data_IF_145041320997
#
_entry.id   IF_145041320997
#
_cell.length_a   1.000
_cell.length_b   1.000
_cell.length_c   1.000
_cell.angle_alpha   90.00
_cell.angle_beta   90.00
_cell.angle_gamma   90.00
#
_symmetry.space_group_name_H-M   'P 1'
#
loop_
_entity.id
_entity.type
_entity.pdbx_description
1 polymer ?
#
# COMPACT_ATOMS: atom_id res chain seq x y z
N UNK A 1 20.37 -2.09 -7.40
CA UNK A 1 19.14 -3.39 -6.98
C UNK A 1 17.68 -2.86 -7.11
N UNK A 2 16.72 -2.78 -8.09
CA UNK A 2 15.37 -2.12 -8.18
C UNK A 2 14.47 -2.73 -7.41
N UNK A 3 14.59 -2.10 -6.49
CA UNK A 3 13.40 -3.15 -5.81
C UNK A 3 12.00 -3.24 -6.05
N UNK A 4 11.39 -4.61 -6.61
CA UNK A 4 10.08 -4.98 -7.11
C UNK A 4 9.02 -4.33 -6.07
N UNK A 5 7.88 -3.21 -6.24
CA UNK A 5 7.02 -2.91 -6.03
C UNK A 5 6.37 -3.44 -5.08
N UNK A 6 6.75 -5.09 -5.06
CA UNK A 6 6.00 -6.05 -3.93
C UNK A 6 6.75 -5.79 -3.31
N UNK A 7 8.14 -6.34 -3.10
CA UNK A 7 9.28 -5.88 -1.72
C UNK A 7 9.32 -5.00 -1.01
N UNK A 8 8.88 -3.19 -2.28
CA UNK A 8 9.07 -2.19 -1.35
C UNK A 8 7.44 -2.14 -0.19
N UNK A 9 6.39 -2.64 -0.62
CA UNK A 9 5.27 -2.79 0.21
C UNK A 9 5.71 -3.97 1.47
N UNK A 10 5.70 -5.10 1.06
CA UNK A 10 6.34 -6.08 2.31
C UNK A 10 7.33 -5.66 3.11
N UNK A 11 8.04 -5.03 3.04
CA UNK A 11 9.29 -4.23 3.68
C UNK A 11 8.58 -3.50 4.76
N UNK A 12 7.86 -2.41 4.28
CA UNK A 12 6.89 -1.14 4.63
C UNK A 12 5.67 -2.17 5.92
N UNK A 13 5.39 -3.33 5.06
CA UNK A 13 4.41 -3.61 5.71
C UNK A 13 4.98 -4.25 7.02
N UNK A 14 6.27 -5.14 7.30
CA UNK A 14 7.09 -5.79 8.11
C UNK A 14 7.78 -4.59 9.25
N UNK A 15 7.95 -3.38 8.59
CA UNK A 15 8.30 -2.04 9.35
C UNK A 15 7.27 -1.81 10.15
N UNK A 16 6.24 -1.53 9.72
CA UNK A 16 5.12 -1.06 10.31
C UNK A 16 4.31 -2.29 11.51
N UNK A 17 4.52 -3.28 11.03
CA UNK A 17 3.94 -4.78 12.29
C UNK A 17 4.97 -4.70 13.13
N UNK A 18 5.92 -4.41 12.69
CA UNK A 18 7.21 -4.65 14.27
C UNK A 18 6.97 -3.34 15.06
N UNK A 19 6.89 -2.19 14.91
CA UNK A 19 6.41 -0.76 15.31
C UNK A 19 5.71 -1.28 15.87
N UNK A 20 4.47 -1.52 15.55
CA UNK A 20 2.88 -2.10 16.07
C UNK A 20 3.33 -3.08 17.16
N UNK A 21 3.98 -3.77 17.69
CA UNK A 21 4.40 -4.81 18.34
C UNK A 21 5.57 -3.85 19.25
N UNK A 22 6.88 -3.17 19.15
CA UNK A 22 7.25 -2.52 20.22
C UNK A 22 6.40 -1.63 20.57
N UNK A 23 5.39 -0.91 20.24
CA UNK A 23 4.46 0.53 20.94
C UNK A 23 4.06 0.16 22.20
N UNK A 24 3.97 1.15 23.11
CA UNK A 24 4.25 1.19 24.46
C UNK A 24 2.65 1.69 24.94
N UNK A 25 1.60 2.16 24.07
CA UNK A 25 0.55 3.04 23.88
C UNK A 25 -0.52 1.99 22.62
N UNK A 26 -1.55 1.90 23.37
CA UNK A 26 -2.84 1.54 22.06
C UNK A 26 -2.76 2.61 21.23
N UNK A 27 -2.29 3.97 21.48
CA UNK A 27 -3.16 4.79 20.47
C UNK A 27 -1.49 4.34 19.46
N UNK A 28 -0.39 4.41 19.94
CA UNK A 28 0.33 3.98 18.89
C UNK A 28 0.00 2.62 18.14
N UNK A 29 -0.18 1.43 18.51
CA UNK A 29 -0.68 0.36 17.98
C UNK A 29 -1.64 0.19 16.85
N UNK A 30 -2.48 1.34 16.90
CA UNK A 30 -3.52 1.41 16.27
C UNK A 30 -3.16 2.32 15.05
N UNK A 31 -2.16 3.16 15.20
CA UNK A 31 -1.45 4.34 14.40
C UNK A 31 -0.74 3.27 13.23
N UNK A 32 0.23 2.81 13.96
CA UNK A 32 1.09 1.95 13.42
C UNK A 32 0.10 0.78 12.55
N UNK A 33 -0.20 0.00 13.25
CA UNK A 33 -1.63 -1.19 13.01
C UNK A 33 -1.79 -0.65 11.33
N UNK A 34 -2.65 0.59 11.34
CA UNK A 34 -3.31 1.34 10.21
C UNK A 34 -2.23 1.57 8.97
N UNK A 35 -0.90 2.14 8.91
CA UNK A 35 0.12 2.24 8.46
C UNK A 35 0.38 0.42 7.92
N UNK A 36 0.56 -0.68 8.58
CA UNK A 36 1.19 -1.61 8.61
C UNK A 36 -0.47 -2.14 6.96
N UNK A 37 -1.51 -2.31 7.44
CA UNK A 37 -2.84 -2.54 6.93
C UNK A 37 -2.34 -1.77 5.66
N UNK A 38 -2.16 -0.80 5.22
CA UNK A 38 -2.62 0.15 4.18
C UNK A 38 -1.31 -0.58 3.40
N UNK A 39 -0.15 -0.80 3.61
CA UNK A 39 1.06 -1.25 2.47
C UNK A 39 0.92 -2.91 2.27
N UNK A 40 -0.08 -3.88 3.28
CA UNK A 40 -0.48 -5.10 3.04
C UNK A 40 -1.27 -4.94 1.62
N UNK A 41 -2.35 -4.53 2.00
CA UNK A 41 -3.39 -3.75 1.00
C UNK A 41 -3.02 -3.38 -0.05
N UNK A 42 -1.90 -2.27 -0.20
CA UNK A 42 -1.45 -2.28 -1.49
C UNK A 42 -0.48 -2.71 -2.23
N UNK A 43 0.38 -3.75 -1.12
CA UNK A 43 0.83 -4.80 -2.10
C UNK A 43 -0.17 -5.96 -3.17
N UNK A 44 -1.76 -6.39 -2.40
CA UNK A 44 -2.43 -7.13 -3.10
C UNK A 44 -3.05 -6.14 -4.32
N UNK A 45 -3.13 -5.06 -4.06
CA UNK A 45 -3.89 -4.21 -5.04
C UNK A 45 -2.79 -4.06 -6.60
N UNK A 46 -1.55 -4.14 -6.30
CA UNK A 46 -0.77 -4.21 -7.33
C UNK A 46 -0.57 -5.61 -8.12
N UNK A 47 -0.65 -6.78 -7.34
CA UNK A 47 -0.56 -7.98 -7.71
C UNK A 47 -2.10 -8.07 -8.77
N UNK A 48 -3.14 -7.76 -7.84
CA UNK A 48 -4.16 -8.00 -8.41
C UNK A 48 -3.82 -6.67 -10.52
N UNK A 49 -3.60 -5.33 -10.01
CA UNK A 49 -3.18 -5.12 -11.15
C UNK A 49 -2.53 -5.93 -12.42
N UNK A 50 -1.24 -6.22 -12.00
CA UNK A 50 -0.61 -6.74 -12.36
C UNK A 50 -1.36 -8.06 -13.37
N UNK A 51 -2.39 -8.79 -12.58
CA UNK A 51 -2.75 -9.82 -13.37
C UNK A 51 -3.77 -9.49 -14.34
N UNK A 52 -4.12 -8.07 -14.09
CA UNK A 52 -5.07 -7.43 -14.87
C UNK A 52 -4.70 -7.20 -16.37
N UNK A 53 -3.21 -6.60 -16.14
CA UNK A 53 -2.55 -6.19 -17.32
C UNK A 53 -2.07 -7.61 -17.79
N UNK A 54 -2.08 -8.40 -17.84
CA UNK A 54 -1.97 -9.69 -18.25
C UNK A 54 -3.27 -10.64 -18.98
N UNK A 55 -4.07 -10.12 -18.67
CA UNK A 55 -5.71 -10.26 -19.19
C UNK A 55 -6.03 -9.51 -20.39
N UNK A 56 -5.91 -9.60 -21.81
CA UNK A 56 -6.17 -9.36 -22.73
C UNK A 56 -7.65 -8.74 -22.68
N UNK A 57 -8.45 -9.54 -22.24
CA UNK A 57 -10.13 -9.49 -22.28
C UNK A 57 -10.66 -8.20 -21.41
N UNK A 58 -9.47 -7.19 -20.31
CA UNK A 58 -9.97 -6.26 -20.13
C UNK A 58 -9.84 -4.75 -20.94
N UNK A 59 -10.83 -4.65 -20.69
CA UNK A 59 -10.47 -3.00 -21.46
C UNK A 59 -9.37 -2.20 -20.97
N UNK A 60 -8.47 -1.84 -22.03
CA UNK A 60 -7.40 -0.76 -21.57
C UNK A 60 -8.10 0.86 -20.77
N UNK A 61 -9.19 1.36 -20.44
CA UNK A 61 -9.74 1.88 -20.37
C UNK A 61 -9.92 2.22 -18.27
N UNK A 62 -10.03 0.28 -18.44
CA UNK A 62 -10.32 -0.23 -17.14
C UNK A 62 -9.39 -0.15 -16.23
N UNK A 63 -8.03 -0.54 -16.95
CA UNK A 63 -6.63 -0.69 -16.30
C UNK A 63 -6.13 0.32 -16.09
N UNK A 64 -6.48 1.53 -17.01
CA UNK A 64 -6.13 3.01 -16.72
C UNK A 64 -6.58 3.41 -15.47
N UNK A 65 -8.11 3.08 -15.39
CA UNK A 65 -8.55 3.85 -13.96
C UNK A 65 -8.41 2.59 -12.70
N UNK A 66 -7.55 1.67 -12.57
CA UNK A 66 -7.16 0.67 -11.76
C UNK A 66 -6.15 1.42 -11.28
N UNK A 67 -5.05 1.89 -12.32
CA UNK A 67 -3.61 2.51 -12.13
C UNK A 67 -4.04 4.28 -11.50
N UNK A 68 -4.85 4.69 -12.09
CA UNK A 68 -5.35 6.10 -11.44
C UNK A 68 -6.18 5.82 -10.13
N UNK A 69 -6.81 5.18 -9.46
CA UNK A 69 -6.88 5.03 -8.53
C UNK A 69 -6.10 4.45 -7.33
N UNK A 70 -5.13 3.44 -7.42
CA UNK A 70 -3.89 3.38 -6.92
C UNK A 70 -3.14 4.40 -6.76
N UNK A 71 -2.71 5.35 -7.51
CA UNK A 71 -1.90 6.40 -7.33
C UNK A 71 -2.93 7.70 -6.63
N UNK A 72 -4.13 7.72 -6.41
CA UNK A 72 -5.24 8.42 -5.66
C UNK A 72 -4.76 7.79 -4.21
N UNK A 73 -5.17 6.65 -4.12
CA UNK A 73 -4.91 5.98 -2.83
C UNK A 73 -3.32 6.09 -2.12
N UNK A 74 -2.07 6.39 -2.80
CA UNK A 74 -1.07 6.39 -2.46
C UNK A 74 -1.00 7.92 -1.95
N UNK A 75 -1.45 8.73 -2.57
CA UNK A 75 -1.60 10.48 -2.62
C UNK A 75 -2.13 10.35 -1.37
N UNK A 76 -3.36 10.07 -0.90
CA UNK A 76 -3.96 10.59 0.34
C UNK A 76 -3.75 9.92 1.39
N UNK A 77 -2.61 8.41 1.17
CA UNK A 77 -2.14 7.81 2.37
C UNK A 77 -0.95 9.02 2.86
N UNK A 78 -0.10 9.39 1.68
CA UNK A 78 1.23 10.34 1.45
C UNK A 78 0.34 12.32 2.48
N UNK A 79 -0.50 12.41 2.07
CA UNK A 79 -1.56 13.70 2.97
C UNK A 79 -1.65 13.61 4.05
N UNK A 80 -2.45 12.10 4.25
CA UNK A 80 -2.22 11.85 5.91
C UNK A 80 -1.75 11.91 6.82
N UNK A 81 -0.13 11.06 5.93
CA UNK A 81 1.64 11.16 6.82
C UNK A 81 1.75 12.63 7.39
N UNK A 82 1.67 13.43 6.20
CA UNK A 82 1.88 14.65 6.10
C UNK A 82 1.64 15.98 7.23
N UNK A 83 -0.21 15.50 7.75
CA UNK A 83 -0.56 15.86 8.60
C UNK A 83 -0.48 15.40 9.70
N UNK A 84 0.52 14.42 10.28
CA UNK A 84 1.02 13.92 11.33
C UNK A 84 2.52 14.20 11.77
N UNK A 85 2.83 15.04 10.79
CA UNK A 85 4.03 15.65 11.27
C UNK A 85 4.06 17.24 11.33
#
# INVERSE_FOLDING_TARGET
MVLNKKEICLSNYQKWKNLAFQAKSLEDVKKFMKRAFFWIELSYAFEALEKAEKDFSIERKKLIQMKVNLSKKLIEYTKNLLKEI
#
